data_IF_445202916529
#
_entry.id   IF_445202916529
#
_cell.length_a   1.000
_cell.length_b   1.000
_cell.length_c   1.000
_cell.angle_alpha   90.00
_cell.angle_beta   90.00
_cell.angle_gamma   90.00
#
_symmetry.space_group_name_H-M   'P 1'
#
loop_
_entity.id
_entity.type
_entity.pdbx_description
1 polymer ?
#
# COMPACT_ATOMS: atom_id res chain seq x y z
N UNK A 1 -9.67 -22.92 -15.78
CA UNK A 1 -8.11 -23.42 -16.37
C UNK A 1 -6.99 -22.89 -15.33
N UNK A 2 -6.91 -21.90 -14.97
CA UNK A 2 -5.77 -21.33 -14.60
C UNK A 2 -5.60 -22.01 -12.34
N UNK A 3 -6.59 -22.99 -11.95
CA UNK A 3 -6.91 -22.80 -10.79
C UNK A 3 -5.33 -23.34 -9.94
N UNK A 4 -4.57 -24.61 -10.85
CA UNK A 4 -3.13 -25.33 -10.03
C UNK A 4 -2.18 -24.09 -9.99
N UNK A 5 -2.28 -22.77 -10.73
CA UNK A 5 -1.48 -21.70 -10.40
C UNK A 5 -1.61 -20.86 -9.01
N UNK A 6 -3.08 -20.74 -8.68
CA UNK A 6 -3.09 -20.01 -7.23
C UNK A 6 -2.07 -20.58 -6.21
N UNK A 7 -2.04 -21.45 -5.62
CA UNK A 7 -1.51 -22.08 -4.56
C UNK A 7 0.31 -22.03 -4.81
N UNK A 8 0.96 -21.45 -6.45
CA UNK A 8 2.29 -21.63 -6.62
C UNK A 8 3.29 -20.68 -5.55
N UNK A 9 4.46 -21.44 -5.44
CA UNK A 9 5.29 -20.81 -4.86
C UNK A 9 6.07 -19.63 -5.63
N UNK A 10 6.27 -18.54 -5.45
CA UNK A 10 7.02 -17.59 -6.32
C UNK A 10 8.61 -17.90 -7.04
N UNK A 11 9.18 -17.82 -8.17
CA UNK A 11 10.59 -18.22 -8.66
C UNK A 11 11.19 -17.55 -7.74
N UNK A 12 12.54 -17.62 -7.29
CA UNK A 12 13.51 -17.18 -6.69
C UNK A 12 14.13 -16.00 -7.83
N UNK A 13 13.87 -15.93 -8.80
CA UNK A 13 14.60 -15.38 -10.00
C UNK A 13 13.11 -14.95 -11.37
N UNK A 14 13.68 -13.73 -11.97
CA UNK A 14 12.69 -13.28 -13.06
C UNK A 14 12.99 -14.43 -14.30
N UNK A 15 13.96 -14.97 -14.57
CA UNK A 15 14.09 -16.12 -15.34
C UNK A 15 14.12 -17.86 -15.09
N UNK A 16 13.27 -17.93 -14.18
CA UNK A 16 12.87 -19.18 -13.76
C UNK A 16 11.44 -19.09 -13.35
N UNK A 17 11.10 -17.67 -13.76
CA UNK A 17 9.33 -18.13 -13.65
C UNK A 17 8.73 -19.11 -14.92
N UNK A 18 7.74 -19.98 -14.80
CA UNK A 18 7.84 -20.49 -15.64
C UNK A 18 6.85 -20.36 -16.85
N UNK A 19 6.88 -20.35 -18.08
CA UNK A 19 6.48 -19.60 -19.00
C UNK A 19 4.33 -19.25 -19.20
N UNK A 20 3.87 -20.23 -18.78
CA UNK A 20 2.63 -20.16 -18.26
C UNK A 20 1.97 -19.33 -16.92
N UNK A 21 2.65 -19.26 -16.20
CA UNK A 21 2.88 -18.51 -14.84
C UNK A 21 2.86 -17.24 -15.61
N UNK A 22 4.14 -16.93 -16.38
CA UNK A 22 3.97 -15.48 -17.11
C UNK A 22 2.77 -14.77 -17.90
N UNK A 23 2.78 -16.00 -18.53
CA UNK A 23 1.41 -15.76 -19.76
C UNK A 23 0.03 -15.50 -18.71
N UNK A 24 -0.09 -16.18 -17.71
CA UNK A 24 -1.12 -16.31 -16.95
C UNK A 24 -1.51 -15.01 -16.25
N UNK A 25 0.09 -14.39 -15.48
CA UNK A 25 0.09 -13.07 -15.15
C UNK A 25 -0.26 -11.58 -15.88
N UNK A 26 -0.03 -12.25 -17.23
CA UNK A 26 0.13 -10.91 -18.30
C UNK A 26 -0.97 -10.89 -18.82
N UNK A 27 -2.39 -11.68 -18.89
CA UNK A 27 -3.29 -11.88 -19.36
C UNK A 27 -4.16 -11.73 -17.96
N UNK A 28 -3.77 -11.15 -16.71
CA UNK A 28 -4.42 -10.51 -15.87
C UNK A 28 -5.73 -11.81 -15.05
N UNK A 29 -5.12 -13.40 -14.76
CA UNK A 29 -5.52 -14.40 -14.93
C UNK A 29 -5.37 -14.76 -13.24
N UNK A 30 -4.26 -14.33 -12.85
CA UNK A 30 -3.49 -15.00 -11.49
C UNK A 30 -3.61 -13.89 -11.01
N UNK A 31 -2.82 -13.46 -9.69
CA UNK A 31 -2.32 -12.88 -8.77
C UNK A 31 -0.87 -12.60 -8.82
N UNK A 32 0.15 -12.22 -8.51
CA UNK A 32 1.59 -12.21 -8.51
C UNK A 32 1.58 -12.94 -7.37
N UNK A 33 2.97 -13.37 -6.37
CA UNK A 33 3.27 -13.74 -5.44
C UNK A 33 4.42 -13.35 -4.54
N UNK A 34 5.35 -13.00 -5.46
CA UNK A 34 6.41 -12.48 -5.16
C UNK A 34 6.60 -10.91 -6.19
N UNK A 35 8.19 -9.90 -5.68
CA UNK A 35 8.53 -8.96 -6.15
C UNK A 35 9.11 -9.71 -7.87
N UNK A 36 9.33 -10.72 -7.75
CA UNK A 36 10.01 -11.11 -9.40
C UNK A 36 9.04 -11.32 -10.22
N UNK A 37 8.04 -11.69 -9.82
CA UNK A 37 6.78 -11.85 -11.02
C UNK A 37 5.96 -10.68 -11.24
N UNK A 38 5.83 -9.63 -10.25
CA UNK A 38 5.64 -8.16 -10.11
C UNK A 38 6.39 -7.83 -11.25
N UNK A 39 7.72 -7.76 -11.23
CA UNK A 39 8.75 -6.65 -12.14
C UNK A 39 9.18 -7.40 -13.32
N UNK A 40 8.28 -8.65 -13.81
CA UNK A 40 8.69 -9.53 -15.08
C UNK A 40 7.20 -9.44 -16.11
N UNK A 41 6.17 -8.48 -15.13
CA UNK A 41 4.97 -8.23 -16.04
C UNK A 41 5.29 -7.75 -17.03
N UNK A 42 4.53 -8.07 -18.85
CA UNK A 42 4.32 -7.07 -19.48
C UNK A 42 3.17 -6.35 -19.46
N UNK A 43 3.55 -4.23 -18.94
CA UNK A 43 2.72 -4.00 -18.19
C UNK A 43 1.82 -3.22 -19.40
N UNK A 44 2.24 -3.15 -20.27
CA UNK A 44 1.33 -2.77 -21.97
C UNK A 44 0.10 -4.02 -22.11
N UNK A 45 0.82 -5.37 -22.37
CA UNK A 45 -0.20 -6.77 -22.75
C UNK A 45 -0.69 -6.63 -21.48
N UNK A 46 -0.94 -6.47 -20.36
CA UNK A 46 -1.50 -6.57 -18.77
C UNK A 46 -2.68 -5.76 -19.12
N UNK A 47 -2.30 -4.18 -19.26
CA UNK A 47 -3.06 -2.96 -19.47
C UNK A 47 -4.42 -3.06 -20.19
N UNK A 48 -3.75 -3.73 -21.29
CA UNK A 48 -5.05 -3.98 -22.52
C UNK A 48 -5.86 -5.00 -21.99
N UNK A 49 -5.84 -6.09 -21.65
CA UNK A 49 -6.30 -7.01 -21.20
C UNK A 49 -7.18 -6.55 -20.19
N UNK A 50 -6.59 -5.98 -19.29
CA UNK A 50 -7.60 -5.19 -18.06
C UNK A 50 -8.78 -4.34 -18.11
N UNK A 51 -8.12 -3.44 -19.59
CA UNK A 51 -8.83 -2.84 -19.87
C UNK A 51 -10.16 -3.49 -20.43
N UNK A 52 -10.40 -3.95 -21.13
CA UNK A 52 -10.88 -4.90 -22.26
C UNK A 52 -11.68 -5.84 -21.15
N UNK A 53 -11.38 -6.43 -20.04
CA UNK A 53 -11.91 -7.21 -18.80
C UNK A 53 -13.02 -5.98 -18.21
N UNK A 54 -12.76 -4.97 -17.97
CA UNK A 54 -13.36 -3.66 -17.62
C UNK A 54 -14.48 -3.38 -18.34
N UNK A 55 -14.70 -3.48 -19.79
CA UNK A 55 -15.34 -2.57 -20.59
C UNK A 55 -15.00 -1.65 -20.63
N UNK A 56 -13.34 -1.20 -20.69
CA UNK A 56 -12.70 0.01 -21.65
C UNK A 56 -12.41 -0.24 -22.76
N UNK A 57 -12.06 0.66 -23.67
CA UNK A 57 -11.26 -0.03 -25.05
C UNK A 57 -10.04 0.15 -25.08
N UNK A 58 -9.31 -1.12 -25.34
CA UNK A 58 -8.07 -1.59 -25.02
C UNK A 58 -6.77 -1.07 -25.97
N UNK A 59 -7.69 -0.28 -26.89
CA UNK A 59 -7.08 0.45 -28.20
C UNK A 59 -7.40 1.73 -28.19
N UNK A 60 -7.66 2.61 -26.87
CA UNK A 60 -8.32 4.19 -26.86
C UNK A 60 -6.76 4.64 -27.09
N UNK A 61 -6.44 5.48 -27.70
CA UNK A 61 -5.27 6.99 -27.74
C UNK A 61 -4.80 7.25 -26.95
N UNK A 62 -5.67 7.22 -25.64
CA UNK A 62 -5.43 7.90 -24.49
C UNK A 62 -4.51 6.60 -23.68
N UNK A 63 -4.72 5.54 -23.87
CA UNK A 63 -3.96 4.04 -23.15
C UNK A 63 -3.00 3.67 -23.99
N UNK A 64 -3.00 4.12 -25.31
CA UNK A 64 -1.43 3.82 -26.49
C UNK A 64 -0.32 5.02 -26.35
N UNK A 65 -1.07 6.12 -25.89
CA UNK A 65 0.18 6.83 -25.52
C UNK A 65 0.79 7.05 -24.47
N UNK A 66 -0.09 6.52 -23.14
CA UNK A 66 0.36 5.87 -22.15
C UNK A 66 1.62 4.97 -22.28
N UNK A 67 0.84 3.70 -22.58
CA UNK A 67 2.22 2.35 -22.89
C UNK A 67 3.02 2.83 -23.42
N UNK A 68 3.20 3.58 -24.94
CA UNK A 68 4.26 3.86 -25.36
C UNK A 68 5.67 4.62 -24.59
N UNK A 69 5.22 5.59 -23.54
CA UNK A 69 6.00 6.03 -22.71
C UNK A 69 6.31 5.32 -21.44
N UNK A 70 6.08 4.28 -21.31
CA UNK A 70 6.08 3.28 -20.01
C UNK A 70 7.77 3.17 -19.87
N UNK A 71 8.70 2.78 -20.93
CA UNK A 71 9.48 2.68 -20.49
C UNK A 71 10.33 3.97 -20.16
N UNK A 72 10.57 5.44 -20.12
CA UNK A 72 10.74 6.25 -19.71
C UNK A 72 10.76 6.37 -17.92
N UNK A 73 9.86 5.84 -17.54
CA UNK A 73 9.53 5.82 -16.04
C UNK A 73 10.37 4.84 -15.48
N UNK A 74 10.30 5.05 -13.95
CA UNK A 74 10.53 3.93 -12.80
C UNK A 74 9.62 2.66 -12.63
N UNK A 75 9.95 1.77 -12.25
CA UNK A 75 8.62 1.04 -12.43
C UNK A 75 7.61 0.94 -11.72
N UNK A 76 7.34 1.46 -10.22
CA UNK A 76 6.21 1.90 -9.58
C UNK A 76 5.48 2.70 -10.29
N UNK A 77 6.40 4.29 -11.13
CA UNK A 77 5.42 5.27 -11.28
C UNK A 77 4.83 4.86 -13.16
N UNK A 78 5.32 3.62 -13.46
CA UNK A 78 4.74 2.86 -14.85
C UNK A 78 3.44 2.72 -14.31
N UNK A 79 3.27 2.25 -12.99
CA UNK A 79 1.56 1.82 -12.85
C UNK A 79 1.20 3.06 -12.33
N UNK A 80 1.05 3.98 -11.41
CA UNK A 80 0.76 5.16 -11.75
C UNK A 80 0.24 5.53 -12.97
N UNK A 81 0.87 5.76 -14.23
CA UNK A 81 0.43 6.25 -15.65
C UNK A 81 -0.40 5.48 -16.01
N UNK A 82 -0.58 3.80 -15.73
CA UNK A 82 -1.61 3.22 -16.25
C UNK A 82 -2.61 3.54 -15.94
N UNK A 83 -2.90 3.39 -14.59
CA UNK A 83 -4.03 3.47 -13.48
C UNK A 83 -4.49 4.36 -13.78
N UNK A 84 -3.76 6.13 -13.83
CA UNK A 84 -4.35 7.64 -14.57
C UNK A 84 -5.10 7.26 -16.02
N UNK A 85 -4.12 6.44 -16.58
CA UNK A 85 -4.77 6.56 -18.15
C UNK A 85 -6.25 5.66 -18.10
N UNK A 86 -6.42 4.47 -17.51
CA UNK A 86 -7.66 4.04 -17.00
C UNK A 86 -8.75 4.93 -16.07
N UNK A 87 -8.41 5.74 -15.21
CA UNK A 87 -9.25 6.22 -14.56
C UNK A 87 -9.73 7.80 -15.55
N UNK A 88 -9.12 8.42 -16.51
CA UNK A 88 -9.39 9.28 -17.55
C UNK A 88 -10.62 8.64 -18.17
N UNK A 89 -10.35 7.71 -18.90
CA UNK A 89 -11.06 7.17 -19.59
C UNK A 89 -12.05 6.76 -19.06
N UNK A 90 -12.92 6.36 -17.60
CA UNK A 90 -13.92 6.51 -16.39
C UNK A 90 -14.60 7.68 -16.28
N UNK A 91 -13.88 8.68 -16.26
CA UNK A 91 -14.30 10.55 -16.15
C UNK A 91 -15.66 10.77 -17.02
N UNK A 92 -16.09 10.60 -18.21
CA UNK A 92 -17.00 10.98 -18.99
C UNK A 92 -18.28 9.99 -19.19
N UNK A 93 -17.89 8.61 -18.62
CA UNK A 93 -18.66 7.42 -18.85
C UNK A 93 -20.08 7.71 -17.25
N UNK A 94 -21.08 7.25 -17.30
CA UNK A 94 -22.41 6.80 -16.19
C UNK A 94 -22.09 5.52 -15.59
N UNK A 95 -21.43 4.66 -16.66
CA UNK A 95 -21.24 3.36 -15.80
C UNK A 95 -19.75 2.91 -15.16
N UNK A 96 -18.98 4.30 -14.59
CA UNK A 96 -17.74 4.66 -14.00
C UNK A 96 -17.41 3.54 -12.54
N UNK A 97 -18.68 3.66 -12.09
CA UNK A 97 -18.83 2.93 -10.72
C UNK A 97 -18.63 1.54 -10.91
N UNK A 98 -19.46 0.58 -11.77
CA UNK A 98 -19.62 -0.82 -12.50
C UNK A 98 -18.10 -1.32 -12.79
N UNK A 99 -17.39 -0.36 -13.69
CA UNK A 99 -15.93 -0.14 -13.90
C UNK A 99 -15.02 -0.23 -12.85
N UNK A 100 -14.96 0.78 -11.95
CA UNK A 100 -14.16 0.85 -10.86
C UNK A 100 -14.62 -0.45 -9.75
N UNK A 101 -15.35 -0.74 -9.77
CA UNK A 101 -16.00 -2.21 -8.95
C UNK A 101 -15.62 -3.52 -9.36
N UNK A 102 -15.68 -3.92 -11.00
CA UNK A 102 -14.79 -4.71 -11.83
C UNK A 102 -12.94 -4.48 -11.45
N UNK A 103 -12.52 -3.15 -12.11
CA UNK A 103 -11.07 -3.47 -11.25
C UNK A 103 -10.74 -3.79 -9.99
N UNK A 104 -11.74 -2.93 -9.21
CA UNK A 104 -11.09 -3.61 -7.44
C UNK A 104 -11.46 -4.81 -7.25
N UNK A 105 -12.19 -5.56 -7.55
CA UNK A 105 -12.63 -7.22 -8.06
C UNK A 105 -12.06 -8.11 -8.94
N UNK A 106 -11.07 -7.43 -9.34
CA UNK A 106 -10.03 -8.59 -10.69
C UNK A 106 -9.08 -9.54 -9.85
N UNK A 107 -9.21 -10.42 -10.75
CA UNK A 107 -7.72 -11.71 -10.20
C UNK A 107 -6.66 -11.29 -10.18
N UNK A 108 -6.29 -10.11 -10.90
CA UNK A 108 -4.56 -9.54 -10.78
C UNK A 108 -4.97 -8.78 -9.41
N UNK A 109 -4.07 -8.84 -8.92
CA UNK A 109 -3.59 -7.94 -7.89
C UNK A 109 -3.16 -6.25 -8.59
N UNK A 110 -2.23 -6.83 -9.20
CA UNK A 110 -2.12 -5.45 -10.51
C UNK A 110 -3.36 -4.43 -10.81
N UNK A 111 -3.91 -5.06 -11.31
CA UNK A 111 -5.89 -4.22 -11.38
C UNK A 111 -6.12 -3.64 -10.25
N UNK A 112 -6.14 -4.41 -9.14
CA UNK A 112 -6.65 -3.71 -8.03
C UNK A 112 -5.63 -3.12 -7.03
N UNK A 113 -4.28 -3.10 -7.48
CA UNK A 113 -3.59 -1.96 -7.25
C UNK A 113 -3.63 -0.54 -8.02
N UNK A 114 -4.07 -0.48 -9.23
CA UNK A 114 -4.45 0.46 -10.48
C UNK A 114 -5.76 1.49 -9.04
N UNK A 115 -7.17 -0.02 -9.61
CA UNK A 115 -8.33 0.21 -8.85
C UNK A 115 -7.40 1.43 -7.00
N UNK A 116 -7.07 1.14 -6.60
CA UNK A 116 -6.68 1.72 -5.31
C UNK A 116 -5.88 2.62 -5.31
N UNK A 117 -5.15 3.04 -6.40
CA UNK A 117 -4.81 4.40 -7.00
C UNK A 117 -5.53 5.58 -7.24
N UNK A 118 -6.62 4.86 -8.21
CA UNK A 118 -7.66 5.87 -8.23
C UNK A 118 -8.12 6.90 -7.21
N UNK A 119 -8.12 6.65 -5.69
CA UNK A 119 -8.25 7.48 -4.67
C UNK A 119 -7.06 8.57 -4.75
N UNK A 120 -5.99 8.32 -4.99
CA UNK A 120 -5.00 9.46 -5.71
C UNK A 120 -5.64 10.66 -6.29
N UNK A 121 -6.34 10.41 -7.64
CA UNK A 121 -6.92 11.08 -8.89
C UNK A 121 -8.07 11.52 -8.36
N UNK A 122 -8.44 11.14 -7.49
CA UNK A 122 -10.09 11.88 -6.87
C UNK A 122 -10.05 13.07 -6.38
N UNK A 123 -10.79 13.92 -6.47
CA UNK A 123 -10.58 15.13 -5.92
C UNK A 123 -11.81 15.25 -4.17
N UNK A 124 -11.79 14.08 -3.86
CA UNK A 124 -12.33 13.80 -2.53
C UNK A 124 -11.22 14.54 -1.53
N UNK A 125 -12.20 14.50 -0.23
CA UNK A 125 -11.47 15.00 0.65
C UNK A 125 -11.51 13.89 1.74
N UNK A 126 -10.07 13.48 2.55
CA UNK A 126 -9.45 13.15 3.54
C UNK A 126 -10.19 11.85 3.80
N UNK A 127 -11.56 12.22 4.56
CA UNK A 127 -12.39 11.02 4.98
C UNK A 127 -12.60 9.97 3.98
N UNK A 128 -13.44 11.02 2.98
CA UNK A 128 -13.73 9.89 1.98
C UNK A 128 -12.76 9.25 0.89
N UNK A 129 -11.95 9.83 1.13
CA UNK A 129 -10.13 8.78 0.01
C UNK A 129 -9.91 7.62 1.11
N UNK A 130 -10.15 7.90 2.51
CA UNK A 130 -10.05 6.78 3.30
C UNK A 130 -10.86 5.71 3.49
N UNK A 131 -12.35 6.33 3.65
CA UNK A 131 -13.88 5.52 3.20
C UNK A 131 -13.13 4.51 1.98
N UNK A 132 -13.07 5.19 0.78
CA UNK A 132 -12.64 4.58 -0.75
C UNK A 132 -11.36 3.71 -0.69
N UNK A 133 -10.88 3.86 0.74
CA UNK A 133 -9.67 2.98 0.18
C UNK A 133 -9.71 1.71 1.31
N UNK A 134 -11.04 1.90 1.97
CA UNK A 134 -10.79 1.07 3.50
C UNK A 134 -10.71 -0.70 2.62
N UNK A 135 -10.99 -0.89 1.49
CA UNK A 135 -11.05 -2.57 0.87
C UNK A 135 -9.96 -2.63 0.33
N UNK A 136 -9.12 -2.03 -0.08
CA UNK A 136 -7.35 -2.15 -0.31
C UNK A 136 -6.50 -2.08 0.79
N UNK A 137 -7.29 -2.03 2.15
CA UNK A 137 -6.60 -1.68 3.30
C UNK A 137 -6.59 -3.33 3.69
N UNK A 138 -7.84 -3.70 3.57
CA UNK A 138 -8.45 -5.25 3.84
C UNK A 138 -7.90 -5.96 2.61
N UNK A 139 -7.29 -5.76 1.46
CA UNK A 139 -7.25 -6.76 0.51
C UNK A 139 -6.20 -7.96 1.13
N UNK A 140 -6.42 -9.39 0.36
CA UNK A 140 -5.90 -10.56 0.70
C UNK A 140 -4.18 -10.00 0.44
N UNK A 141 -4.14 -9.25 -0.67
CA UNK A 141 -3.04 -9.37 -1.08
C UNK A 141 -1.84 -7.95 -0.78
N UNK A 142 -0.65 -8.64 -0.44
CA UNK A 142 0.12 -7.80 0.21
C UNK A 142 0.24 -6.51 -0.31
N UNK A 143 0.86 -6.73 -2.18
CA UNK A 143 0.89 -5.56 -2.88
C UNK A 143 -0.27 -4.46 -3.35
N UNK A 144 -1.36 -5.00 -2.81
CA UNK A 144 -2.93 -3.72 -2.51
C UNK A 144 -2.92 -3.24 -1.26
N UNK A 145 -2.37 -3.77 -0.35
CA UNK A 145 -2.04 -2.81 0.89
C UNK A 145 -1.26 -2.02 0.82
N UNK A 146 0.32 -2.49 0.11
CA UNK A 146 1.06 -1.06 -0.05
C UNK A 146 0.60 0.06 -0.74
N UNK A 147 0.19 -0.40 -1.92
CA UNK A 147 -0.20 0.68 -2.26
C UNK A 147 -1.67 1.67 -2.02
N UNK A 148 -2.57 0.99 -1.18
CA UNK A 148 -3.45 1.39 -0.54
C UNK A 148 -3.45 2.74 -0.17
N UNK A 149 -2.27 2.57 1.05
CA UNK A 149 -2.01 3.74 2.21
C UNK A 149 -0.89 4.72 1.05
N UNK A 150 0.27 4.09 -0.06
CA UNK A 150 0.57 5.22 -0.70
C UNK A 150 -0.55 6.37 -1.29
N UNK A 151 -1.60 5.56 -2.10
CA UNK A 151 -2.21 6.11 -2.45
C UNK A 151 -3.26 7.56 -1.85
N UNK A 152 -3.27 7.49 -0.45
CA UNK A 152 -3.46 8.77 0.18
C UNK A 152 -2.31 9.36 1.45
N UNK A 153 -1.06 8.78 1.15
CA UNK A 153 -0.14 9.72 1.69
C UNK A 153 -0.03 11.00 1.76
N UNK A 154 -0.30 11.71 0.32
CA UNK A 154 -0.05 12.83 0.13
C UNK A 154 -0.96 13.90 0.94
N UNK A 155 -2.40 13.33 1.14
CA UNK A 155 -3.31 13.72 1.65
C UNK A 155 -2.80 14.10 3.67
N UNK A 156 -1.97 12.74 3.83
CA UNK A 156 -2.26 12.17 5.47
C UNK A 156 -1.09 13.30 5.75
N UNK A 157 -0.29 13.64 4.65
CA UNK A 157 1.05 14.70 5.45
C UNK A 157 0.83 15.96 5.34
N UNK A 158 -0.44 16.54 4.25
CA UNK A 158 -1.35 17.23 4.56
C UNK A 158 -2.30 18.11 5.28
N UNK A 159 -2.61 16.97 6.43
CA UNK A 159 -3.34 16.98 7.20
C UNK A 159 -2.96 16.14 8.52
N UNK A 160 -2.12 16.13 8.96
CA UNK A 160 -1.05 15.41 9.85
C UNK A 160 -2.61 14.97 10.92
N UNK A 161 -3.09 16.14 12.17
CA UNK A 161 -3.76 15.77 13.22
C UNK A 161 -5.04 15.20 12.98
N UNK A 162 -5.79 15.62 11.73
CA UNK A 162 -6.69 15.21 11.23
C UNK A 162 -6.74 13.26 10.49
N UNK A 163 -5.82 13.44 9.73
CA UNK A 163 -5.43 11.69 9.51
C UNK A 163 -5.02 11.07 10.92
N UNK A 164 -4.67 11.70 12.11
CA UNK A 164 -4.09 10.95 12.88
C UNK A 164 -5.78 10.25 13.52
N UNK A 165 -6.80 11.69 13.81
CA UNK A 165 -7.89 11.24 14.25
C UNK A 165 -8.65 10.59 13.90
N UNK A 166 -8.77 10.17 12.60
CA UNK A 166 -9.68 9.49 11.55
C UNK A 166 -8.93 8.17 11.87
N UNK A 167 -7.74 8.30 11.57
CA UNK A 167 -7.16 6.81 11.93
C UNK A 167 -6.82 5.86 13.16
N UNK A 168 -7.20 6.52 14.04
CA UNK A 168 -7.73 6.28 15.31
C UNK A 168 -8.48 5.14 15.62
N UNK A 169 -9.44 5.43 14.87
CA UNK A 169 -10.55 3.63 14.79
C UNK A 169 -9.90 2.77 14.02
N UNK A 170 -9.01 2.92 13.63
CA UNK A 170 -8.41 1.98 12.24
C UNK A 170 -7.85 1.18 13.09
N UNK A 171 -7.12 1.97 14.30
CA UNK A 171 -5.78 0.84 15.15
C UNK A 171 -6.76 0.35 16.08
N UNK A 172 -7.94 0.15 16.02
CA UNK A 172 -8.63 -0.66 16.83
C UNK A 172 -9.50 -1.78 16.12
N UNK A 173 -9.19 -1.59 15.15
CA UNK A 173 -9.75 -2.48 13.83
C UNK A 173 -9.83 -3.91 14.30
N UNK A 174 -10.62 -4.90 14.33
CA UNK A 174 -10.48 -6.37 14.40
C UNK A 174 -9.37 -7.11 13.71
N UNK A 175 -9.48 -6.93 12.34
CA UNK A 175 -8.34 -6.84 11.16
C UNK A 175 -7.16 -6.01 11.21
N UNK A 176 -5.92 -7.17 11.18
CA UNK A 176 -4.73 -6.51 11.30
C UNK A 176 -3.87 -5.50 10.54
N UNK A 177 -5.05 -6.50 9.14
CA UNK A 177 -4.40 -5.44 7.51
C UNK A 177 -4.96 -3.84 7.88
N UNK A 178 -5.88 -3.83 8.62
CA UNK A 178 -6.48 -2.13 9.19
C UNK A 178 -5.72 -1.83 9.68
N UNK A 179 -5.61 -2.53 10.82
CA UNK A 179 -4.74 -1.89 11.86
C UNK A 179 -3.68 -1.45 11.26
N UNK A 180 -2.51 -2.22 10.72
CA UNK A 180 -1.52 -2.45 10.27
C UNK A 180 -1.10 -1.02 9.24
N UNK A 181 -2.58 -0.64 8.31
CA UNK A 181 -2.66 0.60 7.36
C UNK A 181 -2.48 1.88 7.92
N UNK A 182 -3.20 1.87 9.15
CA UNK A 182 -3.39 3.41 10.16
C UNK A 182 -1.50 3.23 10.65
N UNK A 183 -0.55 2.60 11.16
CA UNK A 183 0.32 2.82 11.01
C UNK A 183 1.40 3.15 10.28
N UNK A 184 0.83 2.49 9.05
CA UNK A 184 1.54 2.59 7.75
C UNK A 184 1.64 3.61 6.78
N UNK A 185 0.43 4.11 6.90
CA UNK A 185 0.21 5.53 6.22
C UNK A 185 0.73 6.79 6.88
N UNK A 186 1.04 6.63 8.12
CA UNK A 186 1.42 7.82 8.53
C UNK A 186 3.22 7.35 8.74
N UNK A 187 4.07 6.75 8.73
CA UNK A 187 5.47 6.15 8.99
C UNK A 187 6.16 7.64 8.68
N UNK A 188 7.01 8.13 9.20
CA UNK A 188 7.89 9.59 9.04
C UNK A 188 8.27 9.49 7.95
N UNK A 189 9.31 8.46 7.63
CA UNK A 189 9.86 7.77 6.41
C UNK A 189 9.07 6.50 5.44
N UNK A 190 8.37 6.77 4.78
CA UNK A 190 8.01 5.97 3.62
C UNK A 190 9.07 5.26 3.16
N UNK A 191 8.66 3.96 2.45
CA UNK A 191 9.45 3.29 1.61
C UNK A 191 8.67 3.62 0.18
N UNK A 192 9.35 4.23 -0.94
CA UNK A 192 9.08 4.80 -2.21
C UNK A 192 7.71 6.13 -2.43
N UNK A 193 7.68 6.90 -0.92
CA UNK A 193 7.50 7.86 -1.45
C UNK A 193 7.87 8.91 -0.38
N UNK A 194 6.97 9.88 -0.46
CA UNK A 194 7.76 11.16 0.15
C UNK A 194 7.48 10.95 1.52
N UNK A 195 8.46 11.96 2.32
CA UNK A 195 8.58 11.95 3.65
C UNK A 195 7.39 12.52 4.93
N UNK A 196 7.02 12.27 5.65
CA UNK A 196 5.99 13.20 6.23
C UNK A 196 6.97 14.24 7.29
N UNK A 197 6.95 15.16 6.59
CA UNK A 197 8.28 15.99 7.53
C UNK A 197 7.49 16.78 8.87
N UNK A 198 6.15 16.83 8.93
CA UNK A 198 5.72 16.90 10.68
C UNK A 198 5.89 15.77 11.49
N UNK A 199 5.41 14.49 10.72
CA UNK A 199 6.51 13.85 11.55
C UNK A 199 7.75 12.91 12.16
N UNK A 200 8.30 13.58 11.07
CA UNK A 200 10.01 13.57 11.13
C UNK A 200 10.25 14.77 12.44
N UNK A 201 9.44 15.60 12.17
CA UNK A 201 10.07 16.96 13.72
C UNK A 201 8.62 16.43 14.93
N UNK A 202 8.34 16.45 14.86
CA UNK A 202 6.75 16.42 15.90
C UNK A 202 6.38 14.79 16.10
N UNK A 203 6.58 13.29 16.28
CA UNK A 203 6.06 12.24 16.14
C UNK A 203 5.37 11.88 17.05
N UNK A 204 4.93 13.17 18.55
CA UNK A 204 4.09 12.86 19.22
C UNK A 204 3.00 12.84 19.08
N UNK A 205 2.42 13.60 17.95
CA UNK A 205 1.46 13.89 17.16
C UNK A 205 0.55 12.48 16.78
N UNK A 206 1.53 11.60 16.54
CA UNK A 206 1.06 9.88 15.90
C UNK A 206 1.38 9.17 17.64
N UNK A 207 0.97 9.45 18.82
CA UNK A 207 0.94 8.80 19.57
C UNK A 207 -0.22 7.99 19.92
N UNK A 208 -1.12 9.30 19.73
CA UNK A 208 -3.15 8.44 20.14
C UNK A 208 -3.03 7.15 19.04
N UNK A 209 -2.62 7.31 17.48
CA UNK A 209 -2.95 6.16 16.70
C UNK A 209 -1.61 4.99 17.38
N UNK A 210 -0.75 5.08 17.58
CA UNK A 210 0.54 3.89 18.19
C UNK A 210 0.24 3.26 19.58
N UNK A 211 -0.55 4.17 20.20
CA UNK A 211 -0.51 3.84 21.65
C UNK A 211 -1.29 2.41 22.03
N UNK A 212 -2.30 2.43 20.90
CA UNK A 212 -3.08 0.72 20.83
C UNK A 212 -2.79 -0.08 20.31
N UNK A 213 -1.62 0.53 19.68
CA UNK A 213 -1.19 -1.07 19.22
C UNK A 213 0.57 -1.55 19.70
N UNK A 214 0.83 -0.70 21.00
CA UNK A 214 2.38 -1.18 21.39
C UNK A 214 2.56 -2.66 22.01
N UNK A 215 1.49 -3.35 22.17
CA UNK A 215 1.39 -4.89 22.58
C UNK A 215 0.19 -5.20 21.40
N UNK A 216 0.01 -5.05 19.93
CA UNK A 216 -0.32 -5.84 19.16
C UNK A 216 -0.32 -7.26 18.87
N UNK A 217 -1.20 -8.72 18.67
CA UNK A 217 -0.86 -9.33 18.68
C UNK A 217 -0.22 -9.86 17.39
N UNK A 218 -0.86 -9.27 16.15
CA UNK A 218 -0.39 -9.60 14.98
C UNK A 218 1.23 -9.01 14.31
N UNK A 219 2.09 -9.97 14.18
CA UNK A 219 3.43 -9.63 14.02
C UNK A 219 3.76 -8.85 13.02
N UNK A 220 2.42 -8.52 12.15
CA UNK A 220 2.59 -7.48 10.91
C UNK A 220 2.24 -6.08 11.08
N UNK A 221 1.13 -6.05 12.33
CA UNK A 221 1.33 -4.79 12.99
C UNK A 221 2.62 -4.19 13.88
N UNK A 222 3.08 -5.41 14.48
CA UNK A 222 4.31 -4.86 15.42
C UNK A 222 5.17 -4.72 14.76
N UNK A 223 6.33 -5.10 13.22
CA UNK A 223 6.17 -4.95 12.47
C UNK A 223 6.56 -3.50 11.85
N UNK A 224 5.03 -3.37 11.32
CA UNK A 224 4.78 -1.67 11.56
C UNK A 224 5.70 -0.18 12.69
N UNK A 225 4.52 -0.75 13.41
CA UNK A 225 4.93 0.30 14.70
C UNK A 225 6.48 0.34 15.12
N UNK A 226 7.15 -0.99 14.95
CA UNK A 226 8.79 -1.01 15.19
C UNK A 226 9.18 -0.49 13.91
N UNK A 227 9.09 -0.40 12.67
CA UNK A 227 9.40 0.21 11.91
C UNK A 227 8.87 1.87 11.83
N UNK A 228 7.97 2.28 12.71
CA UNK A 228 7.38 3.60 12.34
C UNK A 228 8.05 4.63 13.48
N UNK A 229 8.52 3.71 15.12
CA UNK A 229 9.19 4.43 15.81
C UNK A 229 10.60 4.73 15.31
N UNK A 230 11.33 3.36 14.67
CA UNK A 230 12.79 3.25 13.75
C UNK A 230 13.04 4.57 13.12
N UNK A 231 11.64 4.90 12.43
CA UNK A 231 12.08 5.99 11.51
C UNK A 231 11.85 7.59 12.13
N UNK A 232 11.48 7.28 13.03
CA UNK A 232 10.95 8.46 14.49
C UNK A 232 12.48 8.84 14.96
N UNK A 233 13.23 7.84 15.17
CA UNK A 233 14.59 8.00 16.11
C UNK A 233 15.53 8.80 15.52
N UNK A 234 15.18 8.66 13.92
CA UNK A 234 16.33 9.46 13.14
C UNK A 234 16.64 10.96 13.43
N UNK A 235 15.34 10.90 14.00
CA UNK A 235 15.33 12.46 14.16
C UNK A 235 14.78 13.55 15.15
N UNK A 236 14.48 12.09 15.99
CA UNK A 236 13.80 12.10 17.34
C UNK A 236 14.45 10.69 18.35
N UNK A 237 15.23 11.00 18.52
CA UNK A 237 15.76 9.44 19.48
C UNK A 237 15.47 9.47 20.76
N UNK A 238 15.32 10.57 21.43
CA UNK A 238 15.37 11.31 22.85
C UNK A 238 13.81 10.63 23.36
N UNK A 239 12.62 11.04 22.49
CA UNK A 239 11.43 11.05 22.85
C UNK A 239 10.78 9.09 22.59
N UNK A 240 11.50 8.70 20.86
CA UNK A 240 11.26 7.23 20.53
C UNK A 240 12.21 6.63 22.04
N UNK A 241 13.08 6.65 22.28
CA UNK A 241 13.59 6.27 23.71
C UNK A 241 12.73 6.12 25.19
N UNK A 242 12.33 7.37 25.26
CA UNK A 242 11.42 7.45 26.62
C UNK A 242 9.92 6.94 26.15
N UNK A 243 9.80 7.02 25.21
CA UNK A 243 8.06 6.67 24.56
C UNK A 243 8.37 4.61 24.37
N UNK A 244 9.20 4.11 24.29
CA UNK A 244 9.88 2.61 24.52
C UNK A 244 10.03 1.99 25.91
N UNK A 245 10.78 3.36 26.24
CA UNK A 245 10.87 2.42 27.87
C UNK A 245 9.62 2.62 28.65
N UNK A 246 8.43 3.75 28.58
CA UNK A 246 7.57 3.96 29.07
C UNK A 246 6.38 3.13 28.73
N UNK A 247 6.25 2.49 27.83
CA UNK A 247 5.57 0.99 26.81
C UNK A 247 6.13 -0.51 27.95
N UNK A 248 7.71 -0.16 27.76
CA UNK A 248 8.03 -1.56 28.73
C UNK A 248 7.50 -1.49 30.22
N UNK A 249 7.32 -0.55 30.74
CA UNK A 249 6.74 -0.13 31.87
C UNK A 249 6.03 -0.56 31.95
N UNK A 250 4.56 -0.13 31.51
CA UNK A 250 3.10 -0.30 31.73
C UNK A 250 2.90 -1.61 30.90
N UNK A 251 3.54 -2.53 29.89
CA UNK A 251 2.96 -3.10 29.63
C UNK A 251 3.89 -4.82 29.75
N UNK A 252 4.03 -5.74 30.12
CA UNK A 252 4.44 -6.37 29.98
C UNK A 252 4.54 -8.18 28.91
N UNK A 253 3.99 -7.25 28.10
CA UNK A 253 3.72 -7.98 27.34
C UNK A 253 4.78 -8.51 25.85
N UNK A 254 4.94 -9.95 25.78
CA UNK A 254 5.86 -9.99 24.48
C UNK A 254 6.34 -9.43 23.22
N UNK A 255 4.99 -8.63 23.12
CA UNK A 255 4.68 -8.29 21.85
C UNK A 255 5.66 -6.89 21.95
N UNK A 256 5.23 -6.02 23.34
CA UNK A 256 5.86 -4.84 23.32
C UNK A 256 7.00 -4.74 23.47
N UNK A 257 8.04 -5.83 23.50
CA UNK A 257 9.52 -6.11 24.10
C UNK A 257 9.69 -6.26 22.48
N UNK A 258 9.33 -6.66 21.51
CA UNK A 258 9.41 -6.87 20.00
C UNK A 258 9.24 -6.09 18.99
N UNK A 259 8.79 -4.94 19.49
CA UNK A 259 8.06 -3.65 19.10
C UNK A 259 9.52 -2.92 19.40
N UNK A 260 9.59 -2.46 20.97
CA UNK A 260 11.04 -2.27 21.50
C UNK A 260 12.51 -1.67 20.61
N UNK A 261 12.73 -3.77 20.72
CA UNK A 261 14.13 -4.03 20.60
C UNK A 261 13.87 -3.53 18.95
N UNK A 262 13.02 -3.63 18.22
CA UNK A 262 13.23 -3.33 16.94
C UNK A 262 13.57 -2.07 16.43
N UNK A 263 12.10 -1.33 17.25
CA UNK A 263 12.66 0.02 17.24
C UNK A 263 13.51 1.05 17.64
N UNK A 264 14.64 0.21 18.48
CA UNK A 264 15.77 0.87 19.24
C UNK A 264 16.82 0.50 18.31
N UNK A 265 16.14 -0.54 17.49
CA UNK A 265 17.67 -1.45 16.39
C UNK A 265 19.14 0.13 15.70
N UNK A 266 18.34 1.59 15.36
CA UNK A 266 19.01 2.40 15.05
C UNK A 266 19.81 3.26 15.87
N UNK A 267 19.20 3.50 17.31
CA UNK A 267 19.78 4.00 18.67
C UNK A 267 20.82 3.25 19.27
N UNK A 268 20.86 2.18 19.03
CA UNK A 268 21.87 1.04 19.53
C UNK A 268 23.32 1.36 19.36
N UNK A 269 23.52 2.07 17.51
CA UNK A 269 24.40 2.65 16.64
C UNK A 269 25.22 3.78 16.90
N UNK A 270 24.73 4.61 17.52
CA UNK A 270 25.08 5.89 18.24
C UNK A 270 25.83 5.65 19.84
#
# INVERSE_FOLDING_TARGET
MVQHLLGRRGAARIALIPPEVLEALNDGLVHTVNLNEFLALDLPRLARNVARAIGLDPASERLDDTLAMLSAFKPVKRHEHVARALYDLTEPRDDRDGIAHKLATHASDVARCWAAQWTMFSSLALPRKLDSTWRFAADPHFGVREIAWMAVRDEIAGSVDEAVELLAAWATHPDPNIRRFASEATRPRGVWCAQIETLKAEPWRALPLLEPLKADPSRYVQNSVANWLNDASKTQPEWVDETCTRWIRVSRAPETNYIVRRARRSLTRL
#
